data_IF_570129333037
#
_entry.id   IF_570129333037
#
_cell.length_a   1.000
_cell.length_b   1.000
_cell.length_c   1.000
_cell.angle_alpha   90.00
_cell.angle_beta   90.00
_cell.angle_gamma   90.00
#
_symmetry.space_group_name_H-M   'P 1'
#
loop_
_entity.id
_entity.type
_entity.pdbx_description
1 polymer ?
#
# COMPACT_ATOMS: atom_id res chain seq x y z
N UNK A 1 21.77 -6.03 -4.78
CA UNK A 1 21.18 -6.73 -3.48
C UNK A 1 19.79 -6.32 -3.18
N UNK A 2 18.76 -6.67 -3.63
CA UNK A 2 16.97 -6.78 -2.99
C UNK A 2 16.87 -5.76 -1.75
N UNK A 3 17.60 -6.28 -0.62
CA UNK A 3 17.74 -5.53 0.67
C UNK A 3 17.53 -3.78 0.83
N UNK A 4 18.02 -3.75 -0.69
CA UNK A 4 18.87 -1.68 0.14
C UNK A 4 17.19 -1.04 -1.07
N UNK A 5 16.90 -1.64 -1.67
CA UNK A 5 15.59 -1.19 -2.40
C UNK A 5 14.26 -0.19 -1.71
N UNK A 6 13.90 -1.53 -0.74
CA UNK A 6 12.89 -1.04 0.40
C UNK A 6 12.97 0.61 1.02
N UNK A 7 14.54 -0.12 1.91
CA UNK A 7 15.02 0.85 2.12
C UNK A 7 15.24 2.12 2.02
N UNK A 8 16.02 2.48 0.11
CA UNK A 8 15.75 3.77 -0.33
C UNK A 8 14.46 4.31 -0.61
N UNK A 9 13.55 3.58 -0.30
CA UNK A 9 11.90 3.68 -0.77
C UNK A 9 11.14 4.40 0.28
N UNK A 10 11.61 3.74 1.64
CA UNK A 10 11.28 4.56 3.05
C UNK A 10 12.23 5.92 3.33
N UNK A 11 13.26 5.42 3.32
CA UNK A 11 14.24 6.89 2.82
C UNK A 11 13.90 7.82 1.68
N UNK A 12 12.29 7.74 0.83
CA UNK A 12 11.96 8.92 0.05
C UNK A 12 10.62 9.36 0.75
N UNK A 13 10.23 8.69 1.77
CA UNK A 13 9.05 9.17 2.90
C UNK A 13 8.20 9.77 1.97
N UNK A 14 7.68 9.29 0.91
CA UNK A 14 6.77 9.54 0.01
C UNK A 14 5.84 8.49 -0.40
N UNK A 15 4.28 8.50 -0.09
CA UNK A 15 3.22 7.90 -0.28
C UNK A 15 3.40 7.78 -1.89
N UNK A 16 3.82 6.48 -1.95
CA UNK A 16 3.65 5.73 -3.72
C UNK A 16 2.27 6.20 -4.09
N UNK A 17 1.14 6.29 -3.41
CA UNK A 17 -0.84 6.74 -3.85
C UNK A 17 -1.02 8.21 -3.90
N UNK A 18 -0.71 8.65 -2.94
CA UNK A 18 -1.05 10.23 -3.30
C UNK A 18 0.07 11.31 -2.68
N UNK A 19 1.40 11.08 -2.96
CA UNK A 19 2.56 11.76 -2.70
C UNK A 19 2.49 12.64 -1.51
N UNK A 20 1.98 12.09 -0.28
CA UNK A 20 2.13 12.73 1.13
C UNK A 20 3.29 12.18 1.43
N UNK A 21 4.18 13.34 2.14
CA UNK A 21 5.43 12.88 2.68
C UNK A 21 4.98 12.70 4.48
N UNK A 22 4.27 12.55 4.83
CA UNK A 22 3.87 12.95 6.25
C UNK A 22 2.99 11.37 6.59
N UNK A 23 2.99 11.28 8.21
CA UNK A 23 3.32 10.00 8.44
C UNK A 23 3.28 8.05 7.21
N UNK A 24 3.92 8.37 6.68
CA UNK A 24 4.54 7.37 5.90
C UNK A 24 5.02 6.16 6.71
N UNK A 25 3.91 4.99 5.87
CA UNK A 25 4.31 3.54 6.87
C UNK A 25 4.27 2.61 5.33
N UNK A 26 5.07 1.40 5.59
CA UNK A 26 5.29 0.48 4.72
C UNK A 26 4.06 -0.53 5.07
N UNK A 27 3.26 -0.76 4.06
CA UNK A 27 1.93 -1.87 3.83
C UNK A 27 2.95 -2.59 2.99
N UNK A 28 2.65 -4.01 3.94
CA UNK A 28 3.15 -5.38 3.42
C UNK A 28 2.10 -6.38 3.23
N UNK A 29 1.74 -7.16 2.13
CA UNK A 29 1.16 -7.91 2.28
C UNK A 29 1.58 -9.92 1.93
N UNK A 30 1.08 -10.25 2.09
CA UNK A 30 1.20 -11.88 2.53
C UNK A 30 1.67 -12.28 1.34
N UNK A 31 0.46 -12.74 0.31
CA UNK A 31 1.38 -12.94 -1.05
C UNK A 31 0.57 -12.04 -2.62
N UNK A 32 1.14 -11.90 -3.30
CA UNK A 32 0.18 -10.84 -4.35
C UNK A 32 -0.83 -11.43 -5.03
N UNK A 33 -1.24 -13.20 -5.04
CA UNK A 33 -2.59 -13.46 -5.05
C UNK A 33 -4.21 -13.26 -4.83
N UNK A 34 -3.42 -13.05 -2.92
CA UNK A 34 -4.70 -12.48 -1.80
C UNK A 34 -4.61 -10.67 -2.55
N UNK A 35 -3.98 -10.29 -3.67
CA UNK A 35 -4.93 -9.05 -3.96
C UNK A 35 -6.17 -9.44 -4.80
N UNK A 36 -6.06 -10.21 -5.43
CA UNK A 36 -6.69 -10.92 -6.47
C UNK A 36 -8.72 -11.50 -5.79
N UNK A 37 -8.65 -10.63 -4.97
CA UNK A 37 -10.09 -11.17 -4.44
C UNK A 37 -11.34 -10.93 -5.55
N UNK A 38 -11.29 -12.82 -5.50
CA UNK A 38 -12.37 -12.92 -6.33
C UNK A 38 -14.15 -12.42 -6.29
N UNK A 39 -14.68 -11.43 -6.87
CA UNK A 39 -15.78 -11.07 -6.86
C UNK A 39 -15.95 -9.40 -6.79
N UNK A 40 -14.58 -8.81 -6.56
CA UNK A 40 -14.44 -7.07 -6.52
C UNK A 40 -14.28 -6.81 -8.05
N UNK A 41 -15.24 -5.83 -8.62
CA UNK A 41 -15.84 -5.55 -9.86
C UNK A 41 -14.38 -4.23 -10.34
N UNK A 42 -14.30 -3.81 -8.97
CA UNK A 42 -13.43 -2.32 -9.04
C UNK A 42 -11.95 -2.84 -8.18
N UNK A 43 -10.50 -3.30 -8.88
CA UNK A 43 -9.55 -3.07 -8.29
C UNK A 43 -9.09 -1.51 -7.57
N UNK A 44 -9.03 -1.80 -6.02
CA UNK A 44 -8.51 -0.55 -5.53
C UNK A 44 -7.07 0.10 -6.21
N UNK A 45 -6.53 1.57 -6.13
CA UNK A 45 -5.37 2.06 -6.62
C UNK A 45 -4.25 1.30 -5.91
N UNK A 46 -3.97 0.85 -4.61
CA UNK A 46 -3.23 0.06 -4.03
C UNK A 46 -2.65 -1.20 -4.88
N UNK A 47 -3.77 -2.03 -5.00
CA UNK A 47 -3.86 -3.65 -5.76
C UNK A 47 -3.48 -3.28 -7.04
N UNK A 48 -3.69 -2.33 -8.08
CA UNK A 48 -3.15 -2.24 -9.33
C UNK A 48 -1.16 -1.54 -9.18
N UNK A 49 -1.36 -0.72 -8.33
CA UNK A 49 0.41 -0.20 -8.15
C UNK A 49 0.80 -1.80 -7.51
N UNK A 50 0.45 -2.36 -6.97
CA UNK A 50 1.12 -4.03 -6.06
C UNK A 50 1.55 -4.86 -7.25
N UNK A 51 0.36 -4.82 -7.94
CA UNK A 51 0.38 -6.01 -9.12
C UNK A 51 1.22 -5.14 -10.08
N UNK A 52 1.13 -4.12 -10.56
CA UNK A 52 2.30 -3.71 -11.70
C UNK A 52 4.12 -3.72 -11.40
N UNK A 53 3.78 -3.44 -10.21
CA UNK A 53 5.68 -3.12 -9.56
C UNK A 53 5.63 -4.86 -8.90
N UNK A 54 4.70 -6.06 -8.94
CA UNK A 54 5.07 -7.25 -8.56
C UNK A 54 6.09 -6.99 -7.29
N UNK A 55 5.53 -6.25 -6.36
CA UNK A 55 6.24 -6.02 -5.37
C UNK A 55 5.37 -6.33 -3.74
N UNK A 56 5.38 -6.99 -3.07
CA UNK A 56 4.88 -7.51 -1.47
C UNK A 56 4.57 -6.08 -0.80
N UNK A 57 5.26 -4.96 -1.23
CA UNK A 57 5.54 -3.96 -0.13
C UNK A 57 5.09 -2.83 -0.91
N UNK A 58 3.96 -2.00 -0.23
CA UNK A 58 3.86 -0.71 -0.90
C UNK A 58 4.24 0.44 0.09
N UNK A 59 4.77 1.52 -0.03
CA UNK A 59 4.83 2.65 0.95
C UNK A 59 4.06 3.48 0.73
N UNK A 60 2.70 3.96 2.09
CA UNK A 60 1.65 4.37 1.64
C UNK A 60 1.82 5.66 3.40
N UNK A 61 0.76 7.34 3.20
CA UNK A 61 0.84 7.52 4.63
C UNK A 61 -0.22 6.75 5.12
N UNK A 62 -0.18 7.42 6.35
CA UNK A 62 -1.12 6.30 7.42
C UNK A 62 -2.88 6.56 6.71
N UNK A 63 -3.18 7.79 6.02
CA UNK A 63 -4.66 7.41 5.57
C UNK A 63 -4.27 7.02 4.52
N UNK A 64 -3.67 6.58 3.64
CA UNK A 64 -3.49 5.69 2.18
C UNK A 64 -3.62 4.60 3.23
N UNK A 65 -2.80 4.14 3.98
CA UNK A 65 -2.68 2.68 4.56
C UNK A 65 -3.75 1.94 5.39
N UNK A 66 -4.84 3.21 5.77
CA UNK A 66 -5.99 2.91 6.42
C UNK A 66 -6.80 2.35 5.05
N UNK A 67 -6.86 3.50 4.30
CA UNK A 67 -7.78 3.43 3.04
C UNK A 67 -7.50 1.80 2.36
N UNK A 68 -6.42 1.04 2.07
CA UNK A 68 -6.09 0.07 1.60
C UNK A 68 -6.72 -0.86 2.93
N UNK A 69 -6.54 -1.23 4.06
CA UNK A 69 -7.36 -2.45 4.63
C UNK A 69 -8.60 -2.01 5.12
N UNK A 70 -9.68 -0.96 4.74
CA UNK A 70 -10.75 -0.54 5.09
C UNK A 70 -11.70 -1.08 3.62
N UNK A 71 -11.02 -1.01 2.85
CA UNK A 71 -12.10 -0.91 1.69
C UNK A 71 -13.22 0.34 1.61
N UNK A 72 -13.48 0.81 2.72
CA UNK A 72 -14.14 2.44 3.04
C UNK A 72 -13.76 3.49 3.80
N UNK A 73 -13.77 4.42 3.37
CA UNK A 73 -13.23 5.08 4.27
C UNK A 73 -14.65 5.14 5.84
N UNK A 74 -14.00 5.47 6.97
CA UNK A 74 -14.66 5.46 8.23
C UNK A 74 -13.16 6.06 9.28
N UNK A 75 -13.72 7.28 9.44
CA UNK A 75 -12.47 7.83 10.47
C UNK A 75 -12.58 7.43 11.76
N UNK A 76 -12.37 5.88 12.54
CA UNK A 76 -12.62 5.78 13.72
C UNK A 76 -12.31 4.22 14.29
N UNK A 77 -11.52 3.66 13.05
CA UNK A 77 -10.73 1.91 13.82
C UNK A 77 -9.51 2.44 13.62
N UNK A 78 -8.37 2.01 14.08
CA UNK A 78 -6.89 1.98 14.64
C UNK A 78 -6.80 0.60 15.43
N UNK A 79 -6.33 -0.49 14.79
CA UNK A 79 -5.58 -1.59 15.45
C UNK A 79 -5.06 -2.43 13.96
#
# INVERSE_FOLDING_TARGET
>A
TERNELIKRLLADTCEMCGSTVDVEVHHVRALRDLNVKGQREKPKWVQIMAARKRKTLVVCRTCHLNAHDGSWNPRKQQ
#
